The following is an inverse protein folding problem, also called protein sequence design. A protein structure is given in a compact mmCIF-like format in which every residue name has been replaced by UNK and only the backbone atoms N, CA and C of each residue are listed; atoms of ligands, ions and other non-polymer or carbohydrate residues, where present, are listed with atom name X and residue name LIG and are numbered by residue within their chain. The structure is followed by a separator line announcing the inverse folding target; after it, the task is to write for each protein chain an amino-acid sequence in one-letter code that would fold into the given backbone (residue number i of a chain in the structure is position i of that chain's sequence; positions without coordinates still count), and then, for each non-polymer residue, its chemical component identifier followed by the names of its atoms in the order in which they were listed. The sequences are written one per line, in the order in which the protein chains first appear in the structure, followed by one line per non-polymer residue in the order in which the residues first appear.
data_IF_075160953920
#
_entry.id   IF_075160953920
#
_cell.length_a   1.000
_cell.length_b   1.000
_cell.length_c   1.000
_cell.angle_alpha   90.00
_cell.angle_beta   90.00
_cell.angle_gamma   90.00
#
_symmetry.space_group_name_H-M   'P 1'
#
loop_
_entity.id
_entity.type
_entity.pdbx_description
1 polymer ?
#
# COMPACT_ATOMS: atom_id res chain seq x y z
N UNK A 1 4.82 -25.07 0.80
CA UNK A 1 3.92 -24.29 1.19
C UNK A 1 2.92 -22.98 0.60
N UNK A 2 1.60 -22.90 0.27
CA UNK A 2 1.49 -21.86 -0.51
C UNK A 2 0.52 -21.04 0.40
N UNK A 3 0.61 -19.70 0.96
CA UNK A 3 0.05 -19.10 1.59
C UNK A 3 -0.74 -17.92 1.11
N UNK A 4 -1.97 -17.90 0.75
CA UNK A 4 -2.81 -17.21 -0.14
C UNK A 4 -3.06 -15.64 0.74
N UNK A 5 -3.37 -14.75 -0.04
CA UNK A 5 -3.31 -13.28 0.47
C UNK A 5 -3.98 -13.23 1.74
N UNK A 6 -3.55 -13.16 2.65
CA UNK A 6 -4.43 -12.55 3.95
C UNK A 6 -5.13 -11.33 3.98
N UNK A 7 -6.01 -10.91 4.52
CA UNK A 7 -6.43 -9.74 5.01
C UNK A 7 -5.64 -9.33 5.91
N UNK A 8 -5.17 -7.66 5.63
CA UNK A 8 -4.06 -6.83 7.07
C UNK A 8 -2.89 -7.96 6.39
N UNK A 9 -2.51 -8.53 5.62
CA UNK A 9 -0.91 -8.49 5.44
C UNK A 9 -0.58 -7.84 4.26
N UNK A 10 0.57 -7.10 4.84
CA UNK A 10 1.35 -6.12 3.98
C UNK A 10 3.01 -6.57 4.13
N UNK A 11 3.30 -6.50 2.79
CA UNK A 11 4.33 -6.65 2.05
C UNK A 11 5.04 -5.72 1.95
N UNK A 12 6.62 -5.82 2.27
CA UNK A 12 7.19 -4.21 2.46
C UNK A 12 8.67 -4.39 1.92
N UNK A 13 8.70 -4.17 1.36
CA UNK A 13 10.76 -3.90 0.03
C UNK A 13 11.12 -2.75 0.58
N UNK A 14 12.15 -3.20 0.81
CA UNK A 14 13.52 -1.53 1.57
C UNK A 14 14.46 -1.83 0.36
N UNK A 15 14.71 -1.13 -0.79
CA UNK A 15 15.57 -0.62 -2.00
C UNK A 15 16.91 0.49 -1.93
N UNK A 16 17.57 0.36 -1.25
CA UNK A 16 18.56 1.35 -0.39
C UNK A 16 18.84 1.83 -2.40
N UNK A 17 19.11 2.92 -2.07
CA UNK A 17 19.88 3.80 -3.84
C UNK A 17 20.64 5.14 -2.60
N UNK A 18 21.66 4.73 -2.94
CA UNK A 18 23.35 5.76 -2.54
C UNK A 18 22.61 6.02 -0.96
N UNK A 19 22.29 7.29 -0.74
CA UNK A 19 21.58 8.02 -0.14
C UNK A 19 20.31 7.95 0.29
N UNK A 20 19.47 7.35 -0.07
CA UNK A 20 18.00 6.79 0.08
C UNK A 20 17.33 6.19 0.44
N UNK A 21 16.26 5.50 0.59
CA UNK A 21 16.13 3.87 0.03
C UNK A 21 14.67 3.69 -0.35
N UNK A 22 14.45 3.65 -1.24
CA UNK A 22 13.27 3.69 -1.74
C UNK A 22 11.86 2.03 -0.89
N UNK A 23 11.26 2.61 -0.42
CA UNK A 23 10.39 1.84 0.58
C UNK A 23 8.70 1.73 -0.79
N UNK A 24 8.89 0.23 -0.59
CA UNK A 24 7.25 -0.45 -1.67
C UNK A 24 6.67 -0.85 -0.72
N UNK A 25 5.23 -0.33 -0.05
CA UNK A 25 3.98 -1.56 0.56
C UNK A 25 3.01 -1.69 -0.52
N UNK A 26 2.33 -2.95 -0.05
CA UNK A 26 1.63 -3.49 -1.38
C UNK A 26 0.58 -4.23 -0.08
N UNK A 27 -0.62 -4.36 0.16
CA UNK A 27 -1.92 -5.21 0.57
C UNK A 27 -2.21 -6.11 -0.19
N UNK A 28 -1.67 -7.21 0.74
CA UNK A 28 -1.67 -8.89 0.33
C UNK A 28 -3.56 -8.68 -0.29
N UNK A 29 -4.63 -7.97 0.34
CA UNK A 29 -5.78 -8.40 0.08
C UNK A 29 -6.26 -7.86 -1.36
N UNK A 30 -6.04 -6.31 -1.33
CA UNK A 30 -6.88 -5.76 -2.55
C UNK A 30 -5.51 -5.19 -3.58
N UNK A 31 -4.02 -5.77 -3.59
CA UNK A 31 -3.00 -5.54 -4.63
C UNK A 31 -2.80 -4.47 -4.44
N UNK A 32 -3.12 -3.44 -3.21
CA UNK A 32 -2.92 -1.52 -3.75
C UNK A 32 -1.68 -1.42 -3.54
N UNK A 33 -0.73 -0.82 -3.81
CA UNK A 33 0.84 -0.95 -3.68
C UNK A 33 0.98 1.08 -3.81
N UNK A 34 1.72 1.11 -2.84
CA UNK A 34 2.23 2.57 -2.52
C UNK A 34 4.54 2.20 -2.80
N UNK A 35 4.84 3.22 -2.94
CA UNK A 35 6.05 3.74 -3.89
C UNK A 35 6.52 4.85 -2.75
N UNK A 36 7.76 4.67 -1.83
CA UNK A 36 8.08 6.29 -1.30
C UNK A 36 9.69 6.31 -0.91
N UNK A 37 10.33 7.15 -0.99
CA UNK A 37 11.57 7.44 -0.37
C UNK A 37 11.93 7.92 0.70
N UNK A 38 12.85 7.37 1.47
CA UNK A 38 13.21 8.33 2.52
C UNK A 38 14.78 8.27 2.41
N UNK A 39 15.50 9.16 3.59
CA UNK A 39 16.98 8.81 3.79
C UNK A 39 17.88 7.84 4.50
N UNK A 40 18.34 7.59 4.31
CA UNK A 40 19.56 5.88 4.34
C UNK A 40 19.71 6.18 6.31
N UNK A 41 19.40 7.39 6.37
CA UNK A 41 20.31 7.48 8.03
C UNK A 41 19.06 6.96 9.03
N UNK A 42 17.68 7.00 8.08
CA UNK A 42 16.51 7.27 9.23
C UNK A 42 16.61 5.42 9.66
N UNK A 43 15.48 5.65 10.35
CA UNK A 43 15.31 4.09 11.32
C UNK A 43 14.30 3.28 10.16
N UNK A 44 14.58 2.29 9.92
CA UNK A 44 13.85 1.59 9.33
C UNK A 44 12.59 0.80 9.44
N UNK A 45 12.09 1.41 10.68
CA UNK A 45 11.42 1.19 11.39
C UNK A 45 10.10 2.15 11.20
N UNK A 46 10.61 3.65 11.12
CA UNK A 46 10.36 4.76 10.83
C UNK A 46 9.87 5.11 9.37
N UNK A 47 10.47 4.52 8.47
CA UNK A 47 10.12 4.35 6.76
C UNK A 47 9.28 3.33 6.59
N UNK A 48 8.76 2.10 7.55
CA UNK A 48 7.94 1.22 7.45
C UNK A 48 6.78 2.00 8.14
N UNK A 49 6.74 2.24 9.43
CA UNK A 49 5.49 3.15 9.59
C UNK A 49 4.70 4.05 8.50
N UNK A 50 5.73 4.60 7.86
CA UNK A 50 5.23 5.92 6.99
C UNK A 50 4.44 5.25 5.74
N UNK A 51 5.26 4.18 5.39
CA UNK A 51 4.69 3.10 4.16
C UNK A 51 3.50 2.42 4.12
N UNK A 52 3.47 1.88 5.42
CA UNK A 52 2.22 1.08 6.20
C UNK A 52 1.32 2.55 6.34
N UNK A 53 1.19 3.42 6.46
CA UNK A 53 0.15 4.74 6.74
C UNK A 53 -0.31 5.27 5.20
N UNK A 54 0.75 5.47 4.53
CA UNK A 54 0.96 5.83 2.77
C UNK A 54 -0.14 4.62 2.20
N UNK A 55 -0.06 3.35 2.40
CA UNK A 55 -0.76 2.24 1.55
C UNK A 55 -2.19 2.34 2.63
N UNK A 56 -2.56 2.65 3.53
CA UNK A 56 -3.70 2.17 4.76
C UNK A 56 -4.69 3.67 3.90
N UNK A 57 -4.20 4.70 3.68
CA UNK A 57 -5.04 5.93 2.77
C UNK A 57 -5.58 5.32 2.01
N UNK A 58 -4.20 4.99 1.14
CA UNK A 58 -4.45 4.71 -0.68
C UNK A 58 -5.23 3.15 -0.94
N UNK A 59 -5.66 2.79 0.25
CA UNK A 59 -6.67 1.66 -0.05
C UNK A 59 -7.60 1.88 0.40
N UNK A 60 -8.21 3.07 1.39
CA UNK A 60 -9.29 3.86 2.03
C UNK A 60 -9.84 4.31 0.61
N UNK A 61 -9.12 5.02 -0.20
CA UNK A 61 -9.40 6.29 -1.43
C UNK A 61 -9.96 5.18 -2.60
N UNK A 62 -9.25 3.85 -2.72
CA UNK A 62 -9.45 3.31 -3.59
C UNK A 62 -10.63 2.92 -3.73
N UNK A 63 -11.25 2.22 -2.17
CA UNK A 63 -12.17 1.73 -1.40
C UNK A 63 -13.28 2.26 -2.05
N UNK A 64 -13.25 3.85 -1.17
CA UNK A 64 -14.09 5.01 -1.51
C UNK A 64 -14.34 5.44 -2.98
N UNK A 65 -13.93 5.52 -3.81
CA UNK A 65 -14.51 5.42 -5.23
C UNK A 65 -14.47 4.11 -5.78
N UNK A 66 -14.75 3.33 -5.48
CA UNK A 66 -15.26 1.89 -5.87
C UNK A 66 -17.09 2.01 -5.61
N UNK A 67 -16.86 2.32 -4.33
CA UNK A 67 -17.93 2.57 -3.67
C UNK A 67 -19.25 3.40 -4.49
N UNK A 68 -18.24 4.73 -4.45
CA UNK A 68 -18.80 5.82 -5.62
C UNK A 68 -19.30 5.67 -6.90
N UNK A 69 -18.34 4.60 -7.30
CA UNK A 69 -18.86 4.09 -9.46
C UNK A 69 -19.64 3.29 -9.15
N UNK A 70 -20.48 2.92 -8.32
CA UNK A 70 -21.55 1.52 -8.12
C UNK A 70 -22.53 2.25 -7.83
N UNK A 71 -22.53 3.27 -6.87
CA UNK A 71 -23.72 3.92 -7.09
C UNK A 71 -24.11 5.14 -8.34
N UNK A 72 -23.48 5.17 -9.24
CA UNK A 72 -23.65 5.61 -10.41
C UNK A 72 -24.16 4.97 -11.13
N UNK A 73 -24.18 3.61 -11.68
CA UNK A 73 -24.69 2.68 -12.86
C UNK A 73 -25.67 1.60 -12.08
N UNK A 74 -26.75 2.43 -11.59
CA UNK A 74 -27.65 2.05 -11.12
C UNK A 74 -29.23 0.80 -11.83
N UNK A 75 -28.77 1.00 -13.42
CA UNK A 75 -29.60 0.24 -14.40
C UNK A 75 -28.58 -0.60 -15.56
N UNK A 76 -27.68 -1.29 -15.08
CA UNK A 76 -27.30 -2.85 -15.67
C UNK A 76 -28.30 -4.11 -15.15
N UNK A 77 -29.04 -3.81 -15.57
CA UNK A 77 -30.37 -4.96 -15.65
C UNK A 77 -31.20 -4.87 -16.52
#
# INVERSE_FOLDING_TARGET
MNRGPRAGEIYIEFRPMGKQVQVTAIDAATGVEVSMFGPSSALQSDLQKLAVRKLKRRVEQVRAAELANKDQDPTLY
#
